data_IF_125062419141
#
_entry.id   IF_125062419141
#
_cell.length_a   1.000
_cell.length_b   1.000
_cell.length_c   1.000
_cell.angle_alpha   90.00
_cell.angle_beta   90.00
_cell.angle_gamma   90.00
#
_symmetry.space_group_name_H-M   'P 1'
#
loop_
_entity.id
_entity.type
_entity.pdbx_description
1 polymer ?
#
# COMPACT_ATOMS: atom_id res chain seq x y z
N UNK A 1 -4.78 -12.91 23.46
CA UNK A 1 -4.92 -11.23 24.03
C UNK A 1 -4.12 -10.39 22.82
N UNK A 2 -2.97 -10.03 22.75
CA UNK A 2 -2.14 -9.30 21.24
C UNK A 2 -3.34 -9.18 20.09
N UNK A 3 -3.33 -10.05 19.55
CA UNK A 3 -4.19 -10.38 18.13
C UNK A 3 -5.51 -9.71 18.17
N UNK A 4 -6.28 -9.58 19.50
CA UNK A 4 -7.01 -8.95 19.70
C UNK A 4 -7.20 -7.36 19.66
N UNK A 5 -6.17 -7.42 20.80
CA UNK A 5 -5.58 -5.75 20.77
C UNK A 5 -5.26 -5.08 19.14
N UNK A 6 -4.23 -6.36 18.36
CA UNK A 6 -3.88 -5.25 17.38
C UNK A 6 -5.45 -5.25 16.41
N UNK A 7 -6.21 -6.06 15.91
CA UNK A 7 -7.44 -6.06 15.23
C UNK A 7 -7.98 -5.01 15.50
N UNK A 8 -8.53 -5.00 16.54
CA UNK A 8 -9.43 -3.72 17.04
C UNK A 8 -8.73 -2.34 17.05
N UNK A 9 -7.37 -2.28 17.35
CA UNK A 9 -6.10 -1.06 17.01
C UNK A 9 -6.69 -0.31 15.87
N UNK A 10 -6.05 -1.55 14.70
CA UNK A 10 -6.03 -1.17 13.60
C UNK A 10 -7.57 -1.27 12.79
N UNK A 11 -8.44 -1.89 13.00
CA UNK A 11 -9.60 -1.34 12.91
C UNK A 11 -9.93 -0.10 13.30
N UNK A 12 -10.18 0.35 14.31
CA UNK A 12 -10.27 2.00 15.01
C UNK A 12 -9.18 2.71 13.80
N UNK A 13 -8.08 2.82 13.79
CA UNK A 13 -6.97 3.52 13.04
C UNK A 13 -7.63 3.43 11.57
N UNK A 14 -8.06 2.87 11.13
CA UNK A 14 -8.57 2.28 9.60
C UNK A 14 -10.02 3.01 9.47
N UNK A 15 -10.85 2.97 10.00
CA UNK A 15 -12.64 3.54 10.42
C UNK A 15 -11.56 5.02 10.22
N UNK A 16 -10.58 5.68 11.39
CA UNK A 16 -10.15 6.82 11.69
C UNK A 16 -9.42 7.40 10.11
N UNK A 17 -8.61 6.90 9.60
CA UNK A 17 -8.41 7.31 7.53
C UNK A 17 -9.27 7.08 7.03
N UNK A 18 -10.54 6.01 6.86
CA UNK A 18 -11.23 6.03 6.37
C UNK A 18 -12.31 7.47 5.99
N UNK A 19 -12.54 7.79 7.62
CA UNK A 19 -12.86 8.98 7.76
C UNK A 19 -12.25 10.48 7.01
N UNK A 20 -11.12 10.32 7.32
CA UNK A 20 -10.09 11.44 6.93
C UNK A 20 -10.00 11.59 5.43
N UNK A 21 -10.10 10.14 4.93
CA UNK A 21 -9.93 10.38 3.22
C UNK A 21 -11.11 10.55 2.60
N UNK A 22 -12.45 10.63 3.25
CA UNK A 22 -13.83 10.67 2.85
C UNK A 22 -13.99 12.06 2.92
N UNK A 23 -13.55 12.95 4.05
CA UNK A 23 -13.78 14.17 4.28
C UNK A 23 -12.72 14.91 3.61
N UNK A 24 -11.57 14.94 2.89
CA UNK A 24 -10.72 15.05 2.11
C UNK A 24 -11.19 15.86 1.28
N UNK A 25 -10.34 17.52 0.76
CA UNK A 25 -10.61 18.25 -0.17
C UNK A 25 -9.74 17.72 -1.41
N UNK A 26 -9.93 18.69 -2.51
CA UNK A 26 -9.06 18.52 -3.81
C UNK A 26 -7.52 18.50 -3.17
N UNK A 27 -6.81 17.57 -3.70
CA UNK A 27 -5.48 17.76 -3.62
C UNK A 27 -4.77 19.21 -4.20
N UNK A 28 -4.24 19.81 -3.49
CA UNK A 28 -3.59 21.00 -3.87
C UNK A 28 -2.24 20.71 -4.33
N UNK A 29 -1.69 21.01 -5.97
CA UNK A 29 -0.63 21.58 -6.24
C UNK A 29 0.31 21.76 -5.71
N UNK A 30 1.71 21.34 -4.86
CA UNK A 30 2.76 22.10 -4.67
C UNK A 30 3.63 22.27 -5.08
N UNK A 31 3.44 23.92 -5.49
CA UNK A 31 4.32 24.47 -6.50
C UNK A 31 6.00 24.21 -5.70
N UNK A 32 7.04 23.60 -5.78
CA UNK A 32 8.45 24.01 -5.85
C UNK A 32 8.87 22.80 -4.60
N UNK A 33 8.08 21.78 -4.30
CA UNK A 33 8.38 20.41 -3.62
C UNK A 33 9.67 19.65 -4.35
N UNK A 34 10.88 19.78 -4.36
CA UNK A 34 11.85 18.95 -4.83
C UNK A 34 11.21 17.56 -4.92
N UNK A 35 11.30 16.82 -5.96
CA UNK A 35 11.04 15.14 -6.30
C UNK A 35 12.21 14.36 -5.32
N UNK A 36 11.72 13.36 -4.42
CA UNK A 36 13.12 12.26 -3.92
C UNK A 36 13.79 11.87 -4.63
N UNK A 37 13.27 11.95 -6.39
CA UNK A 37 14.09 11.36 -6.66
C UNK A 37 14.20 9.41 -7.26
N UNK A 38 14.77 8.94 -8.10
CA UNK A 38 14.53 7.75 -7.80
C UNK A 38 15.32 6.94 -6.82
N UNK A 39 16.69 7.01 -6.95
CA UNK A 39 17.41 6.50 -5.63
C UNK A 39 16.82 6.59 -4.49
N UNK A 40 16.30 7.67 -4.36
CA UNK A 40 15.86 8.35 -2.78
C UNK A 40 14.80 7.53 -2.73
N UNK A 41 13.82 7.47 -3.74
CA UNK A 41 12.53 6.63 -3.49
C UNK A 41 12.49 5.05 -3.50
N UNK A 42 13.70 4.25 -4.32
CA UNK A 42 14.37 2.96 -3.87
C UNK A 42 14.69 2.97 -2.33
N UNK A 43 15.29 4.16 -1.89
CA UNK A 43 15.92 3.72 -0.86
C UNK A 43 14.76 3.57 0.71
N UNK A 44 13.46 4.28 0.11
CA UNK A 44 12.55 4.49 1.41
C UNK A 44 12.05 3.40 1.27
N UNK A 45 11.74 2.37 0.74
CA UNK A 45 11.24 1.53 -0.03
C UNK A 45 12.03 -0.09 1.36
N UNK A 46 13.33 0.46 1.94
CA UNK A 46 13.40 -0.26 2.99
C UNK A 46 13.65 0.16 4.04
N UNK A 47 12.82 1.57 4.40
CA UNK A 47 11.69 1.62 5.47
C UNK A 47 10.34 1.24 5.92
N UNK A 48 9.57 0.66 4.52
CA UNK A 48 8.62 0.14 4.05
C UNK A 48 8.19 -0.49 5.11
N UNK A 49 7.63 -0.51 5.98
CA UNK A 49 6.85 -1.74 7.15
C UNK A 49 6.18 -2.74 6.57
N UNK A 50 5.26 -2.28 5.40
CA UNK A 50 4.22 -3.26 4.66
C UNK A 50 5.11 -4.04 3.88
N UNK A 51 6.59 -3.78 3.27
CA UNK A 51 7.29 -4.59 2.33
C UNK A 51 8.20 -5.68 3.23
N UNK A 52 8.27 -5.36 4.60
CA UNK A 52 8.81 -6.52 5.43
C UNK A 52 7.89 -7.37 6.13
N UNK A 53 6.43 -7.09 6.14
CA UNK A 53 5.48 -8.02 6.54
C UNK A 53 5.42 -9.09 5.72
N UNK A 54 5.10 -8.24 4.60
CA UNK A 54 4.73 -9.26 3.63
C UNK A 54 6.01 -10.42 2.99
N UNK A 55 7.07 -9.94 2.86
CA UNK A 55 8.40 -10.63 2.65
C UNK A 55 8.42 -11.74 3.95
N UNK A 56 8.56 -11.23 5.03
CA UNK A 56 8.58 -12.39 6.42
C UNK A 56 7.50 -13.52 5.91
N UNK A 57 6.46 -12.61 6.02
CA UNK A 57 4.63 -13.68 5.95
C UNK A 57 5.41 -14.76 5.11
N UNK A 58 5.74 -14.56 3.65
CA UNK A 58 5.51 -15.45 2.62
C UNK A 58 6.74 -16.42 2.66
N UNK A 59 7.87 -15.59 3.42
CA UNK A 59 9.33 -16.71 3.73
C UNK A 59 8.72 -17.65 4.58
N UNK A 60 8.13 -17.13 5.73
CA UNK A 60 7.66 -18.10 6.75
C UNK A 60 6.68 -19.25 6.31
N UNK A 61 6.03 -18.91 5.21
CA UNK A 61 5.18 -19.72 4.56
C UNK A 61 5.22 -20.89 3.60
N UNK A 62 6.62 -20.14 3.02
CA UNK A 62 7.22 -20.85 1.63
C UNK A 62 8.80 -21.54 1.11
N UNK A 63 9.44 -20.61 2.61
CA UNK A 63 11.18 -21.19 2.55
C UNK A 63 11.06 -22.46 3.31
N UNK A 64 12.06 -23.36 2.86
CA UNK A 64 12.88 -24.11 4.35
C UNK A 64 13.70 -24.14 4.41
N UNK A 65 14.01 -23.76 6.14
CA UNK A 65 14.54 -23.84 6.76
C UNK A 65 16.12 -24.57 6.32
N UNK A 66 17.06 -24.55 5.26
CA UNK A 66 18.15 -25.72 4.82
C UNK A 66 19.24 -24.55 4.55
N UNK A 67 20.19 -24.64 5.34
CA UNK A 67 21.24 -23.62 5.12
C UNK A 67 22.06 -23.73 3.25
N UNK A 68 22.28 -24.56 3.08
CA UNK A 68 22.70 -24.50 1.60
C UNK A 68 21.44 -24.15 0.60
N UNK A 69 20.17 -24.22 0.41
CA UNK A 69 19.36 -23.77 0.01
C UNK A 69 18.62 -21.82 0.05
N UNK A 70 19.11 -21.31 1.02
CA UNK A 70 18.65 -20.13 1.96
C UNK A 70 18.70 -19.18 0.67
N UNK A 71 19.83 -18.75 0.21
CA UNK A 71 20.10 -17.87 -0.22
C UNK A 71 19.62 -18.10 -2.51
N UNK A 72 19.65 -19.75 -2.75
CA UNK A 72 18.79 -19.27 -3.62
C UNK A 72 17.44 -19.14 -3.92
N UNK A 73 16.80 -19.69 -2.61
CA UNK A 73 15.42 -19.75 -2.40
C UNK A 73 15.16 -18.34 -2.15
N UNK A 74 15.56 -17.76 -1.51
CA UNK A 74 15.27 -16.30 -1.16
C UNK A 74 15.66 -15.03 -2.58
N UNK A 75 16.37 -15.80 -3.38
CA UNK A 75 16.91 -15.04 -4.83
C UNK A 75 15.56 -14.93 -5.37
N UNK A 76 15.08 -16.37 -5.81
CA UNK A 76 13.82 -16.91 -6.86
C UNK A 76 12.91 -16.22 -6.31
N UNK A 77 12.74 -16.12 -4.83
CA UNK A 77 11.33 -15.36 -4.23
C UNK A 77 11.54 -14.20 -4.43
N UNK A 78 12.40 -13.23 -4.83
CA UNK A 78 11.95 -12.31 -5.01
C UNK A 78 12.22 -11.69 -6.06
N UNK A 79 12.69 -12.81 -6.98
CA UNK A 79 12.82 -12.41 -8.56
C UNK A 79 10.68 -12.63 -8.70
N UNK A 80 10.52 -13.28 -8.33
CA UNK A 80 8.68 -13.53 -8.16
C UNK A 80 8.07 -12.38 -8.10
N UNK A 81 8.73 -11.99 -6.62
CA UNK A 81 7.83 -10.97 -6.63
C UNK A 81 7.83 -9.77 -7.00
N UNK A 82 9.58 -9.48 -7.51
CA UNK A 82 9.99 -8.65 -8.20
C UNK A 82 8.75 -8.45 -9.60
N UNK A 83 8.84 -9.72 -10.29
CA UNK A 83 8.07 -10.18 -11.46
C UNK A 83 6.65 -9.68 -11.76
N UNK A 84 6.23 -9.88 -10.43
CA UNK A 84 4.59 -9.45 -10.48
C UNK A 84 4.41 -8.24 -9.52
N UNK A 85 5.29 -7.88 -9.54
CA UNK A 85 5.07 -5.93 -8.27
C UNK A 85 5.50 -5.10 -9.77
N UNK A 86 6.14 -5.19 -11.01
CA UNK A 86 6.64 -4.19 -11.52
C UNK A 86 5.51 -3.77 -12.60
N UNK A 87 4.30 -4.74 -13.32
CA UNK A 87 3.83 -4.72 -14.17
C UNK A 87 2.38 -4.14 -13.22
N UNK A 88 2.24 -5.11 -11.93
CA UNK A 88 1.08 -4.46 -11.58
C UNK A 88 1.33 -3.18 -10.68
N UNK A 89 2.81 -2.88 -10.02
CA UNK A 89 2.95 -1.09 -9.95
C UNK A 89 2.64 -0.56 -10.92
N UNK A 90 3.13 -0.80 -12.38
CA UNK A 90 2.96 0.18 -13.62
C UNK A 90 1.16 0.17 -13.97
N UNK A 91 0.72 -0.71 -14.15
CA UNK A 91 -0.78 -0.56 -14.76
C UNK A 91 -1.42 0.44 -13.22
N UNK A 92 -0.87 -0.19 -11.96
CA UNK A 92 -1.32 1.20 -10.68
C UNK A 92 -1.27 2.37 -11.26
N UNK A 93 0.35 2.94 -11.31
CA UNK A 93 0.33 3.81 -11.60
C UNK A 93 -0.20 4.61 -13.13
N UNK A 94 -0.39 4.30 -14.31
CA UNK A 94 -0.94 4.47 -15.21
C UNK A 94 -2.50 4.57 -14.87
N UNK A 95 -3.30 4.13 -14.27
CA UNK A 95 -4.42 4.05 -13.87
C UNK A 95 -4.35 5.47 -12.48
N UNK A 96 -3.59 5.49 -12.04
CA UNK A 96 -3.47 6.81 -10.74
C UNK A 96 -3.38 8.17 -11.87
N UNK A 97 -2.44 8.30 -12.92
CA UNK A 97 -2.53 9.26 -14.07
C UNK A 97 -3.42 9.83 -14.68
N UNK A 98 -3.88 8.69 -14.95
CA UNK A 98 -5.31 8.71 -16.00
C UNK A 98 -6.20 9.70 -15.02
N UNK A 99 -6.67 9.16 -13.70
CA UNK A 99 -7.91 9.42 -13.42
C UNK A 99 -7.37 11.04 -12.54
N UNK A 100 -5.93 11.37 -12.48
CA UNK A 100 -5.45 13.04 -12.18
C UNK A 100 -6.14 13.61 -12.83
N UNK A 101 -6.61 13.72 -14.15
CA UNK A 101 -7.53 14.79 -14.66
C UNK A 101 -8.64 14.87 -14.46
N UNK A 102 -9.09 14.15 -13.99
CA UNK A 102 -10.33 14.12 -13.35
C UNK A 102 -10.49 14.46 -12.16
N UNK A 103 -9.60 14.46 -11.00
CA UNK A 103 -9.42 15.44 -10.05
C UNK A 103 -9.43 16.40 -9.98
N UNK A 104 -9.23 17.17 -11.20
CA UNK A 104 -8.89 18.89 -11.03
C UNK A 104 -9.97 19.56 -10.20
N UNK A 105 -11.31 18.90 -11.02
CA UNK A 105 -12.60 19.18 -10.50
C UNK A 105 -13.15 18.97 -9.30
N UNK A 106 -13.49 19.95 -7.60
CA UNK A 106 -13.83 19.57 -7.05
C UNK A 106 -14.81 18.50 -6.49
N UNK A 107 -15.71 18.89 -7.19
CA UNK A 107 -17.16 17.78 -7.16
C UNK A 107 -16.38 16.34 -7.48
N UNK A 108 -15.66 16.38 -8.47
CA UNK A 108 -15.01 15.04 -8.58
C UNK A 108 -14.40 14.43 -7.76
N UNK A 109 -13.35 15.74 -7.21
CA UNK A 109 -12.31 15.08 -6.19
C UNK A 109 -13.33 14.49 -5.00
N UNK A 110 -14.35 14.90 -4.18
CA UNK A 110 -15.28 14.73 -3.69
C UNK A 110 -16.07 13.69 -3.48
N UNK A 111 -16.53 13.31 -4.81
CA UNK A 111 -17.21 12.00 -4.89
C UNK A 111 -16.13 10.84 -4.68
N UNK A 112 -14.93 11.36 -5.39
CA UNK A 112 -14.10 9.84 -5.32
C UNK A 112 -13.13 9.64 -3.94
N UNK A 113 -12.80 10.67 -3.31
CA UNK A 113 -12.25 11.06 -1.63
C UNK A 113 -13.64 9.64 -1.01
N UNK A 114 -14.96 10.29 -1.35
CA UNK A 114 -15.57 9.72 -0.67
C UNK A 114 -15.95 7.88 -0.64
N UNK A 115 -16.05 7.89 -2.52
CA UNK A 115 -15.95 6.45 -2.75
C UNK A 115 -14.69 5.47 -1.94
N UNK A 116 -13.42 6.11 -2.01
CA UNK A 116 -12.34 5.52 -1.39
C UNK A 116 -12.60 4.97 0.01
N UNK A 117 -12.72 6.42 0.83
CA UNK A 117 -13.21 5.91 1.96
C UNK A 117 -14.37 4.97 2.75
N UNK A 118 -15.53 5.20 1.59
CA UNK A 118 -16.52 4.06 1.95
C UNK A 118 -15.97 2.70 1.32
N UNK A 119 -15.28 2.50 0.48
CA UNK A 119 -14.27 1.10 0.30
C UNK A 119 -13.73 1.11 1.21
N UNK A 120 -12.72 1.70 1.72
CA UNK A 120 -11.48 1.18 2.98
C UNK A 120 -12.33 1.07 4.50
N UNK A 121 -13.28 1.39 4.81
CA UNK A 121 -14.38 1.36 5.46
C UNK A 121 -15.47 -0.21 5.64
N UNK A 122 -15.43 -0.47 4.43
CA UNK A 122 -16.20 -1.51 4.28
C UNK A 122 -14.92 -3.15 4.59
N UNK A 123 -13.45 -3.01 3.86
CA UNK A 123 -12.79 -3.52 3.88
C UNK A 123 -12.15 -3.72 5.47
N UNK A 124 -12.70 -3.16 6.73
CA UNK A 124 -12.22 -3.36 7.71
C UNK A 124 -13.21 -4.67 8.10
N UNK A 125 -14.48 -4.20 7.94
CA UNK A 125 -15.53 -5.81 7.84
C UNK A 125 -14.72 -7.34 8.09
N UNK A 126 -13.56 -7.47 7.04
CA UNK A 126 -13.07 -8.19 6.67
C UNK A 126 -12.00 -8.76 7.48
N UNK A 127 -11.62 -8.01 8.39
CA UNK A 127 -10.40 -7.89 9.80
C UNK A 127 -11.44 -9.14 10.93
N UNK A 128 -12.77 -8.93 11.31
CA UNK A 128 -13.18 -9.67 12.19
C UNK A 128 -14.47 -11.00 11.38
N UNK A 129 -13.99 -11.41 9.98
CA UNK A 129 -14.30 -12.33 9.81
C UNK A 129 -13.25 -13.47 9.35
#
# INVERSE_FOLDING_TARGET
>A
MLLKILNWGGAAFLLWLSWKIATAGRAQETTGAKPVGFLGAAGFQWINPKGWLVAVSAAGTYLQAAPETVLPQAAIFGAIFFAAALPSGLVWLMLGASIRTLLRDEQHARIFNIVMGIALALSVLMIFR
#
